data_IF_592861709547
#
_entry.id   IF_592861709547
#
_cell.length_a   1.000
_cell.length_b   1.000
_cell.length_c   1.000
_cell.angle_alpha   90.00
_cell.angle_beta   90.00
_cell.angle_gamma   90.00
#
_symmetry.space_group_name_H-M   'P 1'
#
loop_
_entity.id
_entity.type
_entity.pdbx_description
1 polymer ?
#
# COMPACT_ATOMS: atom_id res chain seq x y z
N UNK A 1 -75.18 1.85 44.19
CA UNK A 1 -75.40 1.32 45.56
C UNK A 1 -74.04 0.20 45.17
N UNK A 2 -72.89 -0.25 46.25
CA UNK A 2 -71.68 -1.05 46.31
C UNK A 2 -71.20 -0.91 45.56
N UNK A 3 -69.60 -0.88 45.59
CA UNK A 3 -68.30 -1.06 45.76
C UNK A 3 -67.79 -2.56 45.78
N UNK A 4 -67.12 -2.88 44.84
CA UNK A 4 -66.22 -3.45 44.95
C UNK A 4 -64.02 -3.02 44.46
N UNK A 5 -63.86 -3.17 45.91
CA UNK A 5 -62.26 -3.02 45.90
C UNK A 5 -61.29 -4.51 45.12
N UNK A 6 -60.39 -4.65 44.24
CA UNK A 6 -59.86 -5.86 44.71
C UNK A 6 -58.22 -5.73 44.11
N UNK A 7 -57.18 -5.87 44.67
CA UNK A 7 -55.87 -5.75 44.93
C UNK A 7 -54.80 -6.18 44.02
N UNK A 8 -53.79 -5.40 43.92
CA UNK A 8 -52.17 -5.74 43.93
C UNK A 8 -52.36 -7.46 43.46
N UNK A 9 -50.83 -7.08 41.75
CA UNK A 9 -49.85 -7.41 42.20
C UNK A 9 -48.70 -6.82 40.90
N UNK A 10 -47.69 -6.46 41.77
CA UNK A 10 -46.78 -5.77 40.51
C UNK A 10 -45.70 -6.96 39.97
N UNK A 11 -45.81 -7.47 38.82
CA UNK A 11 -45.06 -8.60 38.30
C UNK A 11 -43.69 -7.82 37.50
N UNK A 12 -42.52 -7.38 38.71
CA UNK A 12 -41.15 -7.81 38.21
C UNK A 12 -41.18 -8.64 37.06
N UNK A 13 -40.56 -8.15 35.88
CA UNK A 13 -40.06 -9.01 35.03
C UNK A 13 -39.00 -8.42 34.14
N UNK A 14 -37.58 -9.09 34.92
CA UNK A 14 -36.39 -9.28 34.39
C UNK A 14 -36.09 -8.55 32.76
N UNK A 15 -35.65 -7.58 32.62
CA UNK A 15 -34.89 -6.93 31.48
C UNK A 15 -33.99 -8.13 31.63
N UNK A 16 -33.80 -8.82 30.79
CA UNK A 16 -32.49 -9.50 30.50
C UNK A 16 -31.69 -8.60 29.62
N UNK A 17 -30.44 -8.01 30.43
CA UNK A 17 -29.24 -7.68 29.69
C UNK A 17 -28.51 -8.20 28.71
N UNK A 18 -29.07 -8.27 27.10
CA UNK A 18 -28.00 -8.89 26.45
C UNK A 18 -26.78 -8.57 26.25
N UNK A 19 -25.51 -8.69 27.16
CA UNK A 19 -24.83 -8.46 27.01
C UNK A 19 -24.18 -8.70 25.70
N UNK A 20 -23.86 -8.11 24.87
CA UNK A 20 -23.60 -7.31 23.58
C UNK A 20 -21.49 -7.73 23.94
N UNK A 21 -21.23 -9.15 23.48
CA UNK A 21 -19.67 -9.27 23.07
C UNK A 21 -19.43 -9.25 21.99
N UNK A 22 -18.96 -7.66 22.01
CA UNK A 22 -18.29 -7.26 20.72
C UNK A 22 -17.18 -8.15 20.66
N UNK A 23 -16.33 -9.31 19.74
CA UNK A 23 -15.31 -9.40 19.84
C UNK A 23 -14.75 -7.95 19.24
N UNK A 24 -13.65 -7.94 19.83
CA UNK A 24 -12.35 -7.20 19.13
C UNK A 24 -11.96 -7.69 18.07
N UNK A 25 -12.76 -7.75 16.93
CA UNK A 25 -12.08 -8.25 15.74
C UNK A 25 -11.51 -6.89 15.48
N UNK A 26 -10.41 -6.91 15.18
CA UNK A 26 -9.31 -6.38 14.11
C UNK A 26 -10.30 -5.28 13.35
N UNK A 27 -9.91 -3.96 13.22
CA UNK A 27 -10.60 -3.12 12.49
C UNK A 27 -10.43 -3.65 10.98
N UNK A 28 -11.66 -4.05 10.23
CA UNK A 28 -11.40 -4.48 9.12
C UNK A 28 -11.27 -2.96 8.56
N UNK A 29 -9.71 -2.87 8.28
CA UNK A 29 -9.51 -1.98 7.40
C UNK A 29 -9.67 -2.51 5.57
N UNK A 30 -10.73 -2.54 5.46
CA UNK A 30 -11.17 -2.63 4.16
C UNK A 30 -11.30 -1.18 3.53
N UNK A 31 -10.01 -0.07 3.36
CA UNK A 31 -10.03 0.57 2.51
C UNK A 31 -10.38 0.26 1.15
N UNK A 32 -11.05 0.99 0.24
CA UNK A 32 -10.97 0.55 -0.98
C UNK A 32 -9.89 0.97 -1.81
N UNK A 33 -9.71 -0.01 -2.51
CA UNK A 33 -8.22 -0.65 -3.61
C UNK A 33 -8.38 1.40 -4.09
N UNK A 34 -7.14 1.94 -4.16
CA UNK A 34 -7.32 2.81 -4.90
C UNK A 34 -5.66 2.63 -6.05
N UNK A 35 -5.84 2.49 -7.04
CA UNK A 35 -5.30 2.16 -7.93
C UNK A 35 -5.13 3.11 -9.05
N UNK A 36 -3.60 3.52 -9.59
CA UNK A 36 -2.99 4.00 -10.87
C UNK A 36 -2.69 3.37 -11.94
N UNK A 37 -2.62 3.51 -13.17
CA UNK A 37 -2.18 3.34 -14.10
C UNK A 37 -1.74 4.48 -15.12
N UNK A 38 -0.37 4.83 -15.83
CA UNK A 38 -0.14 5.72 -17.03
C UNK A 38 0.45 5.12 -17.88
N UNK A 39 -0.16 4.78 -18.80
CA UNK A 39 0.32 4.15 -20.42
C UNK A 39 0.26 4.57 -21.28
N UNK A 40 0.25 5.95 -21.59
CA UNK A 40 -0.66 6.89 -22.53
C UNK A 40 0.51 7.58 -22.74
N UNK A 41 1.84 7.66 -22.51
CA UNK A 41 2.87 8.51 -22.83
C UNK A 41 2.79 9.99 -22.01
N UNK A 42 1.63 10.39 -21.27
CA UNK A 42 1.48 11.38 -19.84
C UNK A 42 2.26 11.47 -19.01
N UNK A 43 2.43 12.47 -18.68
CA UNK A 43 3.06 13.08 -16.85
C UNK A 43 2.04 13.47 -16.65
N UNK A 44 1.85 12.42 -15.39
CA UNK A 44 0.49 12.48 -13.95
C UNK A 44 0.85 12.63 -12.55
N UNK A 45 0.73 13.99 -12.40
CA UNK A 45 1.03 14.62 -10.70
C UNK A 45 0.02 13.04 -9.94
N UNK A 46 0.41 12.84 -8.97
CA UNK A 46 -0.48 11.95 -7.80
C UNK A 46 0.24 12.43 -6.20
N UNK A 47 -1.16 12.66 -5.71
CA UNK A 47 -1.55 12.99 -4.10
C UNK A 47 -2.04 12.30 -2.89
N UNK A 48 -2.26 12.26 -2.11
CA UNK A 48 -2.98 11.39 -1.23
C UNK A 48 -2.63 9.59 -1.07
N UNK A 49 -3.62 9.12 -0.68
CA UNK A 49 -3.52 7.68 -0.52
C UNK A 49 -3.61 7.00 -2.07
N UNK A 50 -2.57 5.96 -1.99
CA UNK A 50 -3.27 4.41 -3.03
C UNK A 50 -3.11 3.55 -2.41
N UNK A 51 -3.52 2.37 -2.85
CA UNK A 51 -3.25 1.23 -1.98
C UNK A 51 -4.39 -0.30 -2.69
N UNK A 52 -3.91 -0.88 -2.26
CA UNK A 52 -4.44 -2.64 -2.48
C UNK A 52 -4.43 -3.60 -1.65
N UNK A 53 -5.10 -4.71 -1.04
CA UNK A 53 -5.52 -5.54 -0.28
C UNK A 53 -5.49 -6.94 -1.52
N UNK A 54 -5.56 -6.31 -2.13
CA UNK A 54 -5.53 -7.82 -3.78
C UNK A 54 -4.27 -8.45 -3.99
N UNK A 55 -4.35 -9.73 -3.78
CA UNK A 55 -2.96 -10.77 -4.31
C UNK A 55 -2.89 -10.16 -5.96
N UNK A 56 -1.64 -9.80 -6.04
CA UNK A 56 -1.11 -9.52 -7.37
C UNK A 56 -1.72 -8.47 -7.98
N UNK A 57 -2.00 -7.34 -7.35
CA UNK A 57 -2.59 -6.18 -7.87
C UNK A 57 -1.46 -5.12 -7.22
N UNK A 58 -1.36 -4.35 -8.18
CA UNK A 58 -0.19 -3.01 -8.15
C UNK A 58 -0.57 -1.70 -8.08
N UNK A 59 -0.39 -0.99 -6.91
CA UNK A 59 -0.87 0.17 -6.36
C UNK A 59 -0.91 1.30 -7.47
N UNK A 60 0.32 1.59 -7.99
CA UNK A 60 0.68 2.25 -9.11
C UNK A 60 1.37 1.55 -10.20
N UNK A 61 1.09 1.86 -11.24
CA UNK A 61 1.92 1.33 -12.58
C UNK A 61 2.45 2.19 -13.36
N UNK A 62 3.43 2.28 -14.18
CA UNK A 62 3.98 3.31 -15.28
C UNK A 62 4.36 2.53 -16.15
N UNK A 63 3.80 2.30 -17.68
CA UNK A 63 4.51 2.05 -18.38
C UNK A 63 5.01 2.79 -19.72
N UNK A 64 5.54 2.26 -20.75
CA UNK A 64 6.01 2.81 -22.07
C UNK A 64 6.62 4.08 -21.83
N UNK A 65 7.48 4.38 -22.93
CA UNK A 65 8.04 5.74 -23.04
C UNK A 65 7.50 7.01 -22.71
N UNK A 66 7.93 8.09 -22.26
CA UNK A 66 7.11 9.31 -22.11
C UNK A 66 6.01 8.73 -21.01
N UNK A 67 5.31 7.71 -20.64
CA UNK A 67 4.43 7.67 -19.05
C UNK A 67 5.61 7.92 -17.86
N UNK A 68 4.77 9.15 -17.39
CA UNK A 68 5.58 9.31 -15.85
C UNK A 68 4.42 9.58 -15.08
N UNK A 69 5.02 9.33 -13.92
CA UNK A 69 4.24 9.58 -12.47
C UNK A 69 5.19 10.48 -11.72
N UNK A 70 5.31 11.89 -11.03
CA UNK A 70 5.31 12.55 -10.19
C UNK A 70 4.43 12.59 -8.66
N UNK A 71 4.80 12.53 -7.43
CA UNK A 71 4.70 12.75 -6.42
C UNK A 71 5.40 12.95 -5.55
N UNK A 72 4.54 14.06 -3.87
CA UNK A 72 5.31 14.42 -3.32
C UNK A 72 5.50 13.72 -1.56
N UNK A 73 5.38 14.97 -0.90
CA UNK A 73 5.59 14.94 0.49
C UNK A 73 4.37 13.72 0.88
N UNK A 74 2.96 14.35 0.87
CA UNK A 74 1.81 14.18 0.42
C UNK A 74 1.05 12.96 -0.10
N UNK A 75 2.01 12.04 -0.66
CA UNK A 75 1.78 10.76 -1.30
C UNK A 75 2.12 9.43 -0.53
N UNK A 76 1.02 8.78 -0.32
CA UNK A 76 1.15 7.94 0.37
C UNK A 76 0.76 6.40 -0.07
N UNK A 77 1.61 5.09 -0.06
CA UNK A 77 1.13 3.94 -1.01
C UNK A 77 1.14 2.90 0.06
N UNK A 78 0.13 2.23 0.14
CA UNK A 78 0.32 1.31 1.26
C UNK A 78 -0.21 0.23 0.21
N UNK A 79 0.06 -1.46 0.54
CA UNK A 79 -0.45 -2.58 -0.12
C UNK A 79 -0.19 -4.13 1.00
N UNK A 80 -1.09 -4.60 0.71
CA UNK A 80 -0.95 -5.81 2.07
C UNK A 80 -0.90 -7.18 1.46
N UNK A 81 -1.49 -7.36 0.13
CA UNK A 81 -1.27 -8.39 -0.07
C UNK A 81 -0.01 -9.48 -0.97
N UNK A 82 -0.23 -10.40 -0.95
CA UNK A 82 1.24 -11.45 -1.50
C UNK A 82 1.08 -10.72 -2.91
N UNK A 83 2.33 -10.39 -3.46
CA UNK A 83 2.80 -9.72 -4.64
C UNK A 83 2.29 -8.33 -5.07
N UNK A 84 1.42 -8.07 -4.52
CA UNK A 84 0.98 -6.69 -4.40
C UNK A 84 1.49 -5.33 -4.33
N UNK A 85 2.71 -5.02 -5.40
CA UNK A 85 3.77 -4.47 -4.71
C UNK A 85 2.98 -2.76 -4.84
N UNK A 86 3.77 -1.99 -4.52
CA UNK A 86 3.64 -0.87 -4.12
C UNK A 86 3.60 0.02 -5.66
N UNK A 87 4.65 0.32 -6.10
CA UNK A 87 5.07 0.54 -7.82
C UNK A 87 5.60 -0.37 -8.22
N UNK A 88 5.20 -0.21 -9.96
CA UNK A 88 5.90 -1.05 -11.17
C UNK A 88 5.94 -0.21 -11.87
N UNK A 89 7.44 -0.14 -12.57
CA UNK A 89 7.62 1.21 -13.61
C UNK A 89 8.17 -0.10 -14.32
N UNK A 90 7.80 -0.08 -15.89
CA UNK A 90 7.94 -0.84 -17.26
C UNK A 90 8.22 -0.66 -18.10
N UNK A 91 9.24 -0.98 -19.20
CA UNK A 91 9.28 -0.39 -20.56
C UNK A 91 9.56 0.83 -20.75
N UNK A 92 10.23 1.45 -20.35
CA UNK A 92 10.24 2.87 -20.56
C UNK A 92 9.66 4.18 -19.70
N UNK A 93 8.88 3.58 -18.82
CA UNK A 93 8.12 4.18 -17.75
C UNK A 93 9.30 5.26 -16.71
N UNK A 94 8.51 6.26 -16.49
CA UNK A 94 9.32 7.36 -15.35
C UNK A 94 8.40 7.29 -14.26
N UNK A 95 9.29 7.64 -12.95
CA UNK A 95 8.64 7.15 -11.99
C UNK A 95 9.75 8.59 -11.10
N UNK A 96 9.32 9.89 -10.51
CA UNK A 96 9.78 10.54 -9.82
C UNK A 96 8.82 11.25 -8.40
N UNK A 97 9.38 10.90 -6.93
CA UNK A 97 9.00 11.00 -5.94
C UNK A 97 9.97 11.82 -4.97
N UNK A 98 9.19 13.04 -4.39
CA UNK A 98 9.51 13.78 -3.41
C UNK A 98 9.75 13.72 -2.06
N UNK A 99 9.65 13.22 -0.96
CA UNK A 99 9.30 12.83 0.31
C UNK A 99 8.28 12.08 0.43
N UNK A 100 7.71 11.21 -0.53
CA UNK A 100 6.58 10.33 -0.70
C UNK A 100 6.66 9.13 0.70
N UNK A 101 5.71 8.05 0.97
CA UNK A 101 6.09 6.96 1.75
C UNK A 101 5.08 6.17 0.96
N UNK A 102 6.19 4.90 0.88
CA UNK A 102 5.86 3.82 0.33
C UNK A 102 5.91 2.53 1.61
N UNK A 103 4.68 1.54 1.75
CA UNK A 103 4.60 0.71 3.00
C UNK A 103 4.29 -0.64 2.22
N UNK A 104 4.91 -1.72 2.27
CA UNK A 104 4.45 -2.90 1.62
C UNK A 104 4.49 -4.07 2.51
N UNK A 105 3.07 -4.75 2.79
CA UNK A 105 3.34 -6.25 3.82
C UNK A 105 3.10 -6.93 3.11
N UNK A 106 3.03 -7.60 2.01
CA UNK A 106 2.69 -8.98 1.33
C UNK A 106 4.13 -9.72 1.28
N UNK A 107 3.40 -11.05 1.17
CA UNK A 107 5.07 -12.05 0.41
C UNK A 107 5.38 -11.51 -1.03
N UNK A 108 6.68 -11.19 -1.19
CA UNK A 108 7.06 -10.95 -2.72
C UNK A 108 6.51 -9.55 -3.31
N UNK A 109 6.14 -8.80 -2.17
CA UNK A 109 5.63 -7.45 -2.54
C UNK A 109 6.87 -6.34 -2.32
N UNK A 110 7.12 -5.75 -3.40
CA UNK A 110 8.12 -5.34 -3.64
C UNK A 110 7.82 -3.74 -3.00
N UNK A 111 8.28 -2.54 -2.49
CA UNK A 111 8.05 -1.21 -2.27
C UNK A 111 7.87 -0.45 -3.94
N UNK A 112 9.12 -0.89 -4.37
CA UNK A 112 9.20 -0.22 -6.15
C UNK A 112 9.82 -1.58 -7.02
N UNK A 113 9.18 -2.28 -7.87
CA UNK A 113 9.88 -2.83 -8.77
C UNK A 113 9.63 -2.28 -10.14
N UNK A 114 10.87 -2.05 -10.58
CA UNK A 114 11.79 -1.06 -11.77
C UNK A 114 12.02 -1.93 -12.52
N UNK A 115 11.57 -2.43 -14.12
CA UNK A 115 11.77 -3.10 -15.03
C UNK A 115 12.01 -2.67 -16.27
N UNK A 116 13.20 -2.09 -16.77
CA UNK A 116 13.40 -1.29 -17.30
C UNK A 116 12.91 -0.06 -17.73
N UNK A 117 12.98 0.91 -16.16
CA UNK A 117 12.28 2.00 -16.20
C UNK A 117 12.99 2.74 -15.52
N UNK A 118 12.69 4.07 -15.38
CA UNK A 118 13.55 5.03 -15.08
C UNK A 118 13.31 5.06 -13.17
N UNK A 119 13.84 5.49 -12.25
CA UNK A 119 13.28 5.81 -10.20
C UNK A 119 13.98 6.86 -10.42
N UNK A 120 13.56 7.85 -9.61
CA UNK A 120 14.16 9.03 -8.99
C UNK A 120 13.32 9.11 -7.30
N UNK A 121 13.87 9.06 -6.82
CA UNK A 121 13.50 8.78 -5.11
C UNK A 121 14.24 10.21 -4.69
N UNK A 122 13.82 11.57 -3.93
CA UNK A 122 14.72 12.31 -3.43
C UNK A 122 13.48 12.39 -1.69
N UNK A 123 14.77 11.93 -0.54
CA UNK A 123 13.57 11.91 0.33
C UNK A 123 12.76 10.84 0.29
N UNK A 124 11.76 10.82 1.78
CA UNK A 124 10.68 9.85 1.88
C UNK A 124 11.08 8.33 2.64
N UNK A 125 10.22 7.72 2.34
CA UNK A 125 10.36 6.81 3.21
C UNK A 125 9.59 5.11 2.29
N UNK A 126 10.70 4.35 2.47
CA UNK A 126 9.81 3.10 1.46
C UNK A 126 10.04 1.94 2.91
N UNK A 127 9.03 1.41 3.43
CA UNK A 127 9.18 -0.12 4.40
C UNK A 127 8.63 -0.95 3.87
N UNK A 128 9.21 -2.07 4.25
CA UNK A 128 8.39 -3.88 3.19
C UNK A 128 8.85 -4.63 4.44
N UNK A 129 7.83 -5.69 4.46
CA UNK A 129 7.78 -6.36 5.93
C UNK A 129 7.77 -7.75 5.26
N UNK A 130 6.85 -8.15 4.29
CA UNK A 130 6.77 -9.41 3.46
C UNK A 130 8.12 -9.84 3.17
N UNK A 131 8.14 -11.40 3.51
CA UNK A 131 9.41 -12.89 2.65
C UNK A 131 9.29 -11.67 1.17
N UNK A 132 10.62 -12.14 1.46
CA UNK A 132 11.05 -11.37 -0.18
C UNK A 132 10.68 -10.29 -1.23
N UNK A 133 10.04 -9.31 -0.23
CA UNK A 133 9.58 -8.16 -0.51
C UNK A 133 10.92 -7.35 -0.29
N UNK A 134 11.82 -6.64 -1.20
CA UNK A 134 12.57 -5.91 -1.75
C UNK A 134 11.92 -4.44 -1.32
N UNK A 135 12.98 -3.54 -0.44
CA UNK A 135 12.67 -1.92 -0.82
C UNK A 135 12.20 -1.68 -2.31
N UNK A 136 13.53 -1.86 -2.84
CA UNK A 136 13.40 -1.32 -4.66
C UNK A 136 14.40 -2.08 -5.09
N UNK A 137 13.38 -2.87 -6.30
CA UNK A 137 14.00 -3.99 -7.00
C UNK A 137 14.32 -3.23 -8.65
N UNK A 138 15.33 -2.92 -8.94
CA UNK A 138 15.64 -2.84 -10.57
C UNK A 138 16.15 -4.19 -11.37
N UNK A 139 15.64 -3.92 -12.58
CA UNK A 139 16.36 -4.92 -13.41
C UNK A 139 16.04 -4.48 -14.84
N UNK A 140 17.20 -5.44 -15.50
CA UNK A 140 17.09 -5.24 -17.34
C UNK A 140 17.99 -4.09 -17.22
N UNK A 141 18.94 -4.42 -18.60
CA UNK A 141 19.27 -3.16 -19.32
C UNK A 141 18.56 -1.42 -19.29
N UNK A 142 18.97 -1.02 -19.22
CA UNK A 142 18.53 0.35 -19.20
C UNK A 142 17.70 0.91 -18.28
N UNK A 143 17.13 -0.18 -17.00
CA UNK A 143 16.64 0.22 -15.68
C UNK A 143 17.54 1.28 -15.28
N UNK A 144 17.43 2.13 -14.52
CA UNK A 144 18.03 3.04 -13.76
C UNK A 144 17.08 3.72 -12.45
N UNK A 145 17.76 3.23 -11.22
CA UNK A 145 17.53 4.03 -10.23
C UNK A 145 18.25 4.89 -9.06
N UNK A 146 17.78 6.30 -9.38
CA UNK A 146 18.30 7.41 -8.50
C UNK A 146 18.11 7.13 -7.13
N UNK A 147 18.67 7.15 -5.88
CA UNK A 147 18.28 6.60 -4.49
C UNK A 147 18.71 8.19 -3.50
N UNK A 148 18.34 9.16 -3.11
CA UNK A 148 18.70 10.35 -2.52
C UNK A 148 18.22 10.69 -1.36
N UNK A 149 18.53 10.17 -0.39
CA UNK A 149 17.74 10.69 1.00
C UNK A 149 16.50 9.80 1.17
N UNK A 150 16.63 8.97 0.90
CA UNK A 150 15.14 8.02 0.78
C UNK A 150 15.71 7.19 2.20
N UNK A 151 15.05 6.65 3.03
CA UNK A 151 14.64 5.76 4.07
C UNK A 151 14.01 4.73 3.19
N UNK A 152 15.33 3.42 3.48
CA UNK A 152 14.23 1.89 3.00
C UNK A 152 14.57 1.16 3.88
N UNK A 153 13.59 0.74 5.04
CA UNK A 153 13.45 -0.14 5.99
C UNK A 153 12.93 -1.54 5.02
N UNK A 154 13.89 -2.89 5.68
CA UNK A 154 12.83 -3.83 5.37
C UNK A 154 13.58 -5.07 6.22
N UNK A 155 12.12 -5.81 6.40
CA UNK A 155 12.20 -6.94 7.55
C UNK A 155 11.84 -7.91 7.47
N UNK A 156 11.24 -8.25 5.85
CA UNK A 156 11.32 -9.50 5.31
C UNK A 156 12.38 -10.59 5.50
N UNK A 157 12.18 -11.98 5.48
CA UNK A 157 13.25 -12.98 5.59
C UNK A 157 13.64 -12.78 4.00
N UNK A 158 15.19 -13.03 3.32
CA UNK A 158 15.58 -12.87 2.37
C UNK A 158 15.33 -11.88 1.30
N UNK A 159 14.81 -10.20 1.65
CA UNK A 159 14.50 -8.84 1.32
C UNK A 159 15.65 -8.44 1.67
N UNK A 160 15.75 -7.65 0.39
CA UNK A 160 16.99 -6.44 0.35
C UNK A 160 16.34 -5.01 0.42
N UNK A 161 16.97 -3.81 0.62
CA UNK A 161 16.75 -3.03 0.91
C UNK A 161 16.80 -2.01 -0.73
N UNK A 162 17.78 -2.21 -1.41
CA UNK A 162 18.24 -1.80 -2.83
C UNK A 162 18.58 -3.05 -3.35
N UNK A 163 17.97 -3.82 -4.57
CA UNK A 163 18.65 -4.63 -5.40
C UNK A 163 18.51 -4.42 -6.59
N UNK A 164 19.97 -4.41 -7.57
CA UNK A 164 20.01 -4.12 -8.61
C UNK A 164 20.55 -5.65 -9.61
N UNK A 165 19.62 -6.04 -10.88
CA UNK A 165 19.88 -7.22 -11.82
C UNK A 165 20.07 -6.72 -12.99
N UNK A 166 20.85 -7.83 -13.90
CA UNK A 166 20.91 -7.64 -15.48
C UNK A 166 21.14 -6.31 -16.06
N UNK A 167 22.16 -5.53 -15.25
CA UNK A 167 22.71 -4.20 -16.37
C UNK A 167 21.92 -3.12 -15.57
N UNK A 168 20.86 -3.38 -14.16
CA UNK A 168 20.29 -2.21 -13.23
C UNK A 168 21.65 -1.57 -13.06
N UNK A 169 21.13 0.09 -13.57
CA UNK A 169 22.20 1.12 -13.06
C UNK A 169 21.42 1.72 -11.59
N UNK A 170 22.07 1.45 -10.26
CA UNK A 170 21.48 1.95 -9.59
C UNK A 170 23.03 3.07 -8.77
N UNK A 171 22.25 4.24 -8.66
CA UNK A 171 22.92 5.79 -7.48
C UNK A 171 22.31 6.20 -6.38
#
# INVERSE_FOLDING_TARGET
MKTNRTTFSPRFRKTWLASLLIPLFSPIHSWAAQTISVTDGTTVPISGEYGTDAEYQRAVVVQGTDSTIIGDADLSIETTARGANGVNITNGGSLNLDGSAIKTNGVVAYGINNNKGSLVLNGGTITTTGQQGNGVYSTGLGSRANINSTEITTSGGSAYAVSGTIGAALT
#
